data_IF_021989739830
#
_entry.id   IF_021989739830
#
_cell.length_a   1.000
_cell.length_b   1.000
_cell.length_c   1.000
_cell.angle_alpha   90.00
_cell.angle_beta   90.00
_cell.angle_gamma   90.00
#
_symmetry.space_group_name_H-M   'P 1'
#
loop_
_entity.id
_entity.type
_entity.pdbx_description
1 polymer ?
#
# COMPACT_ATOMS: atom_id res chain seq x y z
N UNK A 1 14.25 21.96 -16.72
CA UNK A 1 13.71 23.19 -15.76
C UNK A 1 12.90 23.72 -16.65
N UNK A 2 11.46 23.55 -16.41
CA UNK A 2 10.30 24.42 -17.08
C UNK A 2 10.79 25.75 -16.09
N UNK A 3 10.73 26.82 -16.24
CA UNK A 3 10.85 28.41 -15.72
C UNK A 3 9.40 28.06 -15.19
N UNK A 4 9.51 28.86 -13.38
CA UNK A 4 7.76 29.04 -12.79
C UNK A 4 7.33 29.47 -13.85
N UNK A 5 7.52 30.64 -14.46
CA UNK A 5 7.07 31.60 -15.28
C UNK A 5 5.93 30.58 -16.58
N UNK A 6 6.76 29.97 -16.81
CA UNK A 6 5.99 28.87 -18.19
C UNK A 6 5.03 28.12 -17.22
N UNK A 7 5.25 27.23 -16.39
CA UNK A 7 4.12 26.36 -15.19
C UNK A 7 2.76 27.27 -15.18
N UNK A 8 3.32 28.91 -14.82
CA UNK A 8 2.29 29.76 -14.48
C UNK A 8 1.54 30.16 -15.92
N UNK A 9 1.89 30.36 -16.82
CA UNK A 9 1.84 30.34 -18.16
C UNK A 9 0.52 29.33 -18.55
N UNK A 10 0.96 28.08 -18.51
CA UNK A 10 -0.22 26.74 -18.74
C UNK A 10 -1.19 26.65 -18.25
N UNK A 11 -1.26 27.21 -16.74
CA UNK A 11 -1.98 27.45 -15.73
C UNK A 11 -3.37 28.50 -16.23
N UNK A 12 -3.10 29.58 -16.76
CA UNK A 12 -4.14 30.50 -16.65
C UNK A 12 -4.97 30.00 -17.66
N UNK A 13 -4.97 29.28 -18.52
CA UNK A 13 -5.77 29.03 -20.03
C UNK A 13 -6.76 27.50 -19.23
N UNK A 14 -6.80 27.32 -18.03
CA UNK A 14 -7.44 26.18 -17.60
C UNK A 14 -7.97 26.75 -15.73
N UNK A 15 -7.19 27.69 -15.93
CA UNK A 15 -7.82 28.08 -14.34
C UNK A 15 -9.56 28.01 -14.26
N UNK A 16 -9.87 27.44 -13.27
CA UNK A 16 -11.36 27.97 -12.57
C UNK A 16 -11.49 29.34 -12.09
N UNK A 17 -12.95 29.60 -12.46
CA UNK A 17 -13.67 30.87 -12.05
C UNK A 17 -13.86 30.90 -10.31
N UNK A 18 -13.66 30.10 -9.79
CA UNK A 18 -14.14 29.99 -8.69
C UNK A 18 -13.52 29.24 -7.85
N UNK A 19 -12.84 29.44 -6.75
CA UNK A 19 -12.00 28.66 -5.79
C UNK A 19 -12.21 28.74 -4.56
N UNK A 20 -12.63 27.54 -4.24
CA UNK A 20 -13.38 27.02 -2.87
C UNK A 20 -12.19 26.21 -2.00
N UNK A 21 -11.95 27.23 -0.35
CA UNK A 21 -11.34 26.31 0.21
C UNK A 21 -12.25 26.04 0.95
N UNK A 22 -11.66 24.39 1.72
CA UNK A 22 -12.35 23.25 2.44
C UNK A 22 -11.37 23.06 4.02
N UNK A 23 -12.03 23.55 4.35
CA UNK A 23 -11.52 23.04 6.34
C UNK A 23 -12.49 21.97 6.26
N UNK A 24 -12.09 20.72 6.64
CA UNK A 24 -12.55 19.26 7.13
C UNK A 24 -12.79 18.65 8.19
N UNK A 25 -13.47 18.87 9.27
CA UNK A 25 -13.39 18.64 10.58
C UNK A 25 -14.58 16.93 10.40
N UNK A 26 -14.57 16.37 11.11
CA UNK A 26 -15.34 15.00 11.27
C UNK A 26 -17.03 15.52 11.20
N UNK A 27 -17.06 16.33 11.53
CA UNK A 27 -18.76 16.87 11.64
C UNK A 27 -19.00 18.22 11.62
N UNK A 28 -17.87 18.86 11.11
CA UNK A 28 -18.54 20.31 10.10
C UNK A 28 -17.29 20.78 9.56
N UNK A 29 -18.26 21.09 8.37
CA UNK A 29 -17.21 21.82 6.89
C UNK A 29 -17.25 22.78 6.99
N UNK A 30 -16.23 24.05 6.90
CA UNK A 30 -15.88 25.32 7.12
C UNK A 30 -15.46 25.30 4.77
N UNK A 31 -16.07 26.00 4.69
CA UNK A 31 -15.80 26.62 3.16
C UNK A 31 -15.74 28.08 2.90
N UNK A 32 -14.86 28.58 1.88
CA UNK A 32 -14.48 29.95 1.58
C UNK A 32 -14.66 29.74 0.09
N UNK A 33 -15.79 30.69 -0.44
CA UNK A 33 -15.81 31.03 -1.62
C UNK A 33 -15.20 32.10 -2.45
N UNK A 34 -14.51 32.13 -3.43
CA UNK A 34 -13.66 33.37 -3.97
C UNK A 34 -14.58 33.39 -5.46
N UNK A 35 -14.46 34.31 -6.18
CA UNK A 35 -15.01 34.76 -7.58
C UNK A 35 -13.08 35.35 -7.79
N UNK A 36 -12.83 34.44 -8.87
CA UNK A 36 -10.93 34.23 -8.92
C UNK A 36 -11.31 34.96 -10.77
N UNK A 37 -12.31 35.34 -11.54
CA UNK A 37 -12.12 36.40 -12.97
C UNK A 37 -11.27 37.09 -13.04
N UNK A 38 -11.33 38.02 -12.22
CA UNK A 38 -10.01 38.93 -12.47
C UNK A 38 -9.00 38.32 -11.37
N UNK A 39 -8.02 38.10 -12.24
CA UNK A 39 -6.83 37.50 -11.65
C UNK A 39 -5.92 37.92 -10.38
N UNK A 40 -5.81 39.25 -10.97
CA UNK A 40 -5.23 40.48 -9.98
C UNK A 40 -5.94 40.98 -8.54
N UNK A 41 -7.29 40.19 -8.42
CA UNK A 41 -7.99 41.14 -7.62
C UNK A 41 -8.98 40.07 -7.00
N UNK A 42 -8.82 38.80 -6.22
CA UNK A 42 -9.81 37.73 -6.28
C UNK A 42 -10.65 38.19 -4.94
N UNK A 43 -12.41 38.15 -5.25
CA UNK A 43 -13.12 39.05 -4.51
C UNK A 43 -13.87 37.42 -3.46
N UNK A 44 -13.90 37.65 -2.33
CA UNK A 44 -14.81 36.51 -1.55
C UNK A 44 -16.04 36.93 -1.59
N UNK A 45 -16.57 36.32 -2.26
CA UNK A 45 -18.24 35.56 -2.33
C UNK A 45 -19.11 35.45 -1.05
N UNK A 46 -18.50 34.43 -0.45
CA UNK A 46 -19.28 33.91 1.07
C UNK A 46 -18.56 32.86 1.38
N UNK A 47 -18.84 32.73 2.88
CA UNK A 47 -18.23 31.50 3.65
C UNK A 47 -19.40 31.24 4.23
N UNK A 48 -19.34 29.99 4.84
CA UNK A 48 -20.62 28.84 5.37
C UNK A 48 -19.65 27.88 6.03
N UNK A 49 -21.27 27.53 7.05
CA UNK A 49 -20.41 25.94 7.39
C UNK A 49 -21.49 25.05 7.31
N UNK A 50 -21.10 23.47 6.94
CA UNK A 50 -22.53 22.83 6.50
C UNK A 50 -22.47 21.50 7.94
N UNK A 51 -22.78 20.77 8.27
CA UNK A 51 -23.14 19.68 8.94
C UNK A 51 -23.06 18.23 8.80
N UNK A 52 -23.18 17.94 7.12
CA UNK A 52 -22.88 16.86 6.92
C UNK A 52 -22.81 16.70 5.02
N UNK A 53 -22.02 15.89 4.84
CA UNK A 53 -21.36 15.85 3.53
C UNK A 53 -22.53 15.59 2.52
N UNK A 54 -23.49 15.20 2.57
CA UNK A 54 -24.75 15.38 1.89
C UNK A 54 -25.71 16.99 1.45
N UNK A 55 -25.79 17.49 2.84
CA UNK A 55 -26.08 19.13 2.40
C UNK A 55 -24.91 19.71 1.95
N UNK A 56 -23.45 19.78 2.35
CA UNK A 56 -22.24 19.98 1.16
C UNK A 56 -22.98 19.94 -0.15
N UNK A 57 -22.99 18.99 -0.87
CA UNK A 57 -23.24 18.51 -2.30
C UNK A 57 -24.54 19.04 -2.60
N UNK A 58 -25.44 19.20 -2.13
CA UNK A 58 -26.97 19.81 -2.41
C UNK A 58 -26.82 22.08 -2.68
N UNK A 59 -25.69 21.98 -1.37
CA UNK A 59 -24.95 23.00 -1.21
C UNK A 59 -24.44 23.98 -2.41
N UNK A 60 -23.76 22.78 -2.47
CA UNK A 60 -22.22 23.47 -3.76
C UNK A 60 -23.30 23.35 -5.33
N UNK A 61 -24.63 22.42 -5.43
CA UNK A 61 -25.52 22.16 -6.62
C UNK A 61 -26.25 23.82 -6.58
N UNK A 62 -26.58 24.34 -5.60
CA UNK A 62 -27.69 25.53 -5.48
C UNK A 62 -26.97 26.73 -5.85
N UNK A 63 -25.28 27.39 -5.04
CA UNK A 63 -24.34 28.03 -4.87
C UNK A 63 -23.15 28.27 -5.67
N UNK A 64 -22.55 27.49 -6.04
CA UNK A 64 -21.59 26.74 -6.97
C UNK A 64 -21.77 26.29 -8.12
N UNK A 65 -20.91 27.34 -9.30
CA UNK A 65 -20.73 26.63 -10.53
C UNK A 65 -19.81 25.70 -10.58
N UNK A 66 -19.94 25.32 -11.56
CA UNK A 66 -19.37 24.01 -11.86
C UNK A 66 -17.67 24.39 -13.08
N UNK A 67 -17.52 25.71 -12.82
CA UNK A 67 -16.35 26.26 -13.31
C UNK A 67 -15.67 26.66 -11.76
N UNK A 68 -15.70 25.32 -10.95
CA UNK A 68 -14.58 25.66 -9.70
C UNK A 68 -14.04 24.77 -9.72
N UNK A 69 -12.87 25.06 -8.21
CA UNK A 69 -12.12 23.99 -8.29
C UNK A 69 -12.40 24.08 -6.20
N UNK A 70 -12.30 23.50 -5.64
CA UNK A 70 -12.24 22.60 -4.08
C UNK A 70 -11.17 22.70 -3.74
N UNK A 71 -10.26 22.90 -3.21
CA UNK A 71 -9.15 22.67 -2.22
C UNK A 71 -8.96 22.44 -0.57
N UNK A 72 -9.17 21.21 -0.63
CA UNK A 72 -9.37 20.51 0.49
C UNK A 72 -8.15 20.68 1.35
N UNK A 73 -8.28 20.16 2.77
CA UNK A 73 -6.79 20.18 3.74
C UNK A 73 -7.05 18.53 4.08
N UNK A 74 -5.84 17.75 3.93
CA UNK A 74 -5.65 16.57 4.25
C UNK A 74 -6.16 16.24 5.35
N UNK A 75 -6.68 15.47 5.84
CA UNK A 75 -8.33 14.79 7.08
C UNK A 75 -8.51 13.85 6.54
N UNK A 76 -9.08 12.94 7.78
CA UNK A 76 -9.47 11.65 7.90
C UNK A 76 -10.22 11.64 7.02
N UNK A 77 -11.50 12.94 6.68
CA UNK A 77 -12.61 12.26 5.30
C UNK A 77 -12.40 12.97 4.38
N UNK A 78 -11.55 13.74 3.88
CA UNK A 78 -10.82 14.18 2.69
C UNK A 78 -10.85 13.62 1.22
N UNK A 79 -10.31 12.27 1.36
CA UNK A 79 -10.56 11.71 -0.09
C UNK A 79 -11.85 11.24 -0.11
N UNK A 80 -13.03 10.78 0.69
CA UNK A 80 -14.13 10.91 0.75
C UNK A 80 -15.25 12.07 0.15
N UNK A 81 -14.82 13.25 1.24
CA UNK A 81 -15.29 14.30 0.23
C UNK A 81 -15.12 15.21 -1.24
N UNK A 82 -13.57 14.46 -1.67
CA UNK A 82 -13.00 14.93 -2.57
C UNK A 82 -13.55 14.08 -3.69
N UNK A 83 -13.91 12.73 -3.49
CA UNK A 83 -14.58 12.00 -4.25
C UNK A 83 -16.24 11.92 -4.47
N UNK A 84 -17.03 12.62 -3.50
CA UNK A 84 -18.53 13.24 -3.78
C UNK A 84 -18.54 14.00 -4.18
N UNK A 85 -17.66 15.04 -4.55
CA UNK A 85 -17.41 16.27 -5.22
C UNK A 85 -16.95 15.77 -6.48
N UNK A 86 -16.39 15.27 -6.95
CA UNK A 86 -16.00 14.69 -8.34
C UNK A 86 -17.11 14.03 -8.97
N UNK A 87 -18.26 13.48 -8.40
CA UNK A 87 -19.17 12.56 -8.65
C UNK A 87 -20.32 13.30 -8.77
N UNK A 88 -20.39 14.36 -8.19
CA UNK A 88 -21.09 15.79 -7.88
C UNK A 88 -21.06 16.17 -9.74
N UNK A 89 -19.68 16.22 -10.38
CA UNK A 89 -19.27 16.75 -11.27
C UNK A 89 -18.01 18.19 -10.85
N UNK A 90 -17.89 18.22 -9.65
CA UNK A 90 -17.24 19.12 -9.43
C UNK A 90 -15.63 18.89 -9.29
N UNK A 91 -14.72 19.89 -9.37
CA UNK A 91 -13.64 19.50 -9.33
C UNK A 91 -12.80 19.87 -7.63
N UNK A 92 -12.30 18.63 -7.84
CA UNK A 92 -11.62 19.18 -5.60
C UNK A 92 -10.66 18.26 -5.70
N UNK A 93 -9.78 18.99 -5.27
CA UNK A 93 -8.32 18.63 -5.08
C UNK A 93 -7.73 18.28 -3.57
N UNK A 94 -7.20 17.74 -3.41
CA UNK A 94 -6.58 17.64 -1.46
C UNK A 94 -5.32 17.87 -1.11
N UNK A 95 -5.05 18.97 -0.07
CA UNK A 95 -3.50 19.54 -0.06
C UNK A 95 -2.96 18.78 0.97
N UNK A 96 -1.95 19.03 1.52
CA UNK A 96 -0.90 18.94 2.41
C UNK A 96 -0.76 19.89 3.67
N UNK A 97 -0.74 19.77 4.60
CA UNK A 97 -0.59 21.29 5.90
C UNK A 97 0.39 21.49 5.64
N UNK A 98 1.36 21.25 5.00
CA UNK A 98 2.89 20.98 5.58
C UNK A 98 3.25 21.74 3.66
N UNK A 99 2.44 21.74 2.78
CA UNK A 99 3.20 22.51 1.63
C UNK A 99 1.78 24.02 1.64
N UNK A 100 1.34 23.95 2.53
CA UNK A 100 0.95 25.62 2.22
C UNK A 100 2.19 26.67 3.30
N UNK A 101 2.32 26.75 2.91
CA UNK A 101 4.18 28.06 3.40
C UNK A 101 3.47 28.72 3.57
N UNK A 102 3.85 29.18 4.88
CA UNK A 102 3.47 30.75 5.96
C UNK A 102 2.09 30.45 6.38
N UNK A 103 1.75 29.49 7.64
CA UNK A 103 0.83 29.54 8.61
C UNK A 103 1.83 30.44 9.52
N UNK A 104 1.58 31.78 9.07
CA UNK A 104 1.62 33.05 10.30
C UNK A 104 0.83 32.66 11.11
N UNK A 105 1.19 31.85 12.63
CA UNK A 105 0.21 31.41 13.21
C UNK A 105 -0.22 32.58 14.35
N UNK A 106 -1.69 32.85 13.56
CA UNK A 106 -2.22 34.06 14.40
C UNK A 106 -2.91 32.89 15.45
N UNK A 107 -2.74 33.71 16.88
CA UNK A 107 -3.30 33.04 17.85
C UNK A 107 -4.92 32.04 17.93
N UNK A 108 -5.48 32.51 17.01
CA UNK A 108 -7.16 31.87 16.81
C UNK A 108 -7.41 31.82 15.59
N UNK A 109 -7.11 30.22 15.63
CA UNK A 109 -7.43 29.47 14.48
C UNK A 109 -8.81 28.99 14.41
N UNK A 110 -9.72 29.08 13.81
CA UNK A 110 -11.24 29.36 13.28
C UNK A 110 -10.95 28.28 11.79
N UNK A 111 -12.00 27.09 12.09
CA UNK A 111 -12.38 26.71 10.75
C UNK A 111 -12.42 27.49 9.17
N UNK A 112 -13.29 28.47 9.70
CA UNK A 112 -13.43 29.65 8.50
C UNK A 112 -12.29 30.32 7.70
N UNK A 113 -11.58 30.76 8.84
CA UNK A 113 -10.36 31.03 8.82
C UNK A 113 -9.15 30.18 7.80
N UNK A 114 -9.13 28.79 8.48
CA UNK A 114 -8.42 27.87 7.55
C UNK A 114 -8.86 27.54 6.10
N UNK A 115 -10.55 27.73 5.74
CA UNK A 115 -10.63 27.18 4.92
C UNK A 115 -10.18 28.58 3.94
N UNK A 116 -10.64 29.85 4.13
CA UNK A 116 -10.07 31.03 3.48
C UNK A 116 -8.21 31.06 3.08
N UNK A 117 -8.00 30.29 3.95
CA UNK A 117 -6.40 30.22 3.73
C UNK A 117 -5.93 29.38 2.63
N UNK A 118 -6.69 28.33 2.82
CA UNK A 118 -6.70 27.02 1.86
C UNK A 118 -7.25 27.75 0.28
N UNK A 119 -8.19 28.57 0.39
CA UNK A 119 -8.37 29.00 -1.48
C UNK A 119 -7.23 30.09 -1.70
N UNK A 120 -7.01 31.22 -0.47
CA UNK A 120 -5.64 32.09 -0.73
C UNK A 120 -4.36 31.34 -1.42
N UNK A 121 -4.07 30.24 -0.56
CA UNK A 121 -3.06 29.68 -1.04
C UNK A 121 -2.84 29.43 -2.15
N UNK A 122 -3.86 28.41 -2.88
CA UNK A 122 -4.21 28.29 -4.40
C UNK A 122 -4.03 29.33 -5.64
N UNK A 123 -5.19 30.28 -4.61
CA UNK A 123 -5.05 31.60 -5.63
C UNK A 123 -3.72 32.31 -5.92
N UNK A 124 -2.84 32.60 -4.94
CA UNK A 124 -1.49 32.97 -4.74
C UNK A 124 -0.35 31.60 -5.63
N UNK A 125 -0.87 30.12 -6.15
CA UNK A 125 -0.07 29.67 -6.49
C UNK A 125 0.86 29.05 -5.31
N UNK A 126 0.92 28.96 -3.99
CA UNK A 126 1.35 28.17 -3.30
C UNK A 126 1.40 26.80 -3.21
N UNK A 127 -0.08 26.20 -3.71
CA UNK A 127 0.00 24.96 -3.88
C UNK A 127 0.53 24.47 -4.87
N UNK A 128 1.46 23.90 -5.03
CA UNK A 128 1.98 23.74 -6.56
C UNK A 128 1.42 22.16 -6.69
N UNK A 129 0.79 21.13 -6.20
CA UNK A 129 -0.02 19.87 -6.55
C UNK A 129 -0.20 19.44 -5.37
N UNK A 130 -1.64 18.97 -5.94
CA UNK A 130 -2.52 17.69 -5.05
C UNK A 130 -2.08 16.79 -4.99
N UNK A 131 -2.62 16.35 -3.26
CA UNK A 131 -2.37 14.78 -3.09
C UNK A 131 -3.19 13.78 -3.83
N UNK A 132 -2.36 12.88 -4.78
CA UNK A 132 -3.23 11.95 -4.60
C UNK A 132 -4.08 11.28 -3.78
N UNK A 133 -5.45 10.86 -3.89
CA UNK A 133 -6.00 10.19 -3.15
C UNK A 133 -6.67 9.11 -4.07
N UNK A 134 -7.03 7.88 -3.46
CA UNK A 134 -7.71 6.87 -4.17
C UNK A 134 -9.36 6.92 -4.22
N UNK A 135 -10.03 6.24 -5.41
CA UNK A 135 -10.94 6.35 -5.03
C UNK A 135 -11.67 5.27 -4.19
N UNK A 136 -12.82 5.60 -3.94
CA UNK A 136 -13.63 4.82 -3.00
C UNK A 136 -13.42 3.39 -3.03
N UNK A 137 -13.38 2.29 -4.01
CA UNK A 137 -13.26 0.81 -4.31
C UNK A 137 -11.25 0.94 -3.79
N UNK A 138 -10.94 1.65 -4.23
CA UNK A 138 -9.61 1.43 -3.19
C UNK A 138 -9.01 2.14 -2.31
N UNK A 139 -10.10 3.10 -1.75
CA UNK A 139 -10.24 3.51 -0.17
C UNK A 139 -10.58 2.21 0.65
N UNK A 140 -11.24 1.11 0.27
CA UNK A 140 -11.80 -0.02 0.81
C UNK A 140 -10.97 -1.18 0.92
N UNK A 141 -9.90 -1.47 0.48
CA UNK A 141 -9.45 -2.53 -0.18
C UNK A 141 -8.11 -1.81 0.18
N UNK A 142 -7.46 -0.68 0.82
CA UNK A 142 -6.66 0.09 1.85
C UNK A 142 -6.87 -0.23 3.42
N UNK A 143 -8.31 0.11 3.40
CA UNK A 143 -8.63 -0.21 4.98
C UNK A 143 -8.64 -1.78 5.32
N UNK A 144 -8.65 -3.12 4.30
CA UNK A 144 -8.84 -4.09 4.46
C UNK A 144 -7.52 -4.48 4.57
N UNK A 145 -6.34 -3.64 3.90
CA UNK A 145 -4.65 -4.25 4.21
C UNK A 145 -4.29 -3.41 5.74
N UNK A 146 -4.92 -2.73 6.03
CA UNK A 146 -4.80 -1.99 7.30
C UNK A 146 -5.22 -3.11 8.64
N UNK A 147 -6.66 -3.24 8.29
CA UNK A 147 -7.25 -4.44 9.45
C UNK A 147 -6.14 -5.37 9.40
N UNK A 148 -6.03 -6.38 8.26
CA UNK A 148 -5.50 -7.11 8.30
C UNK A 148 -4.25 -7.06 8.68
N UNK A 149 -3.10 -5.85 9.11
CA UNK A 149 -2.20 -5.61 9.39
C UNK A 149 -2.09 -5.60 10.91
N UNK A 150 -3.09 -4.81 11.26
CA UNK A 150 -3.65 -4.60 12.75
C UNK A 150 -3.86 -5.77 13.78
N UNK A 151 -4.39 -6.40 12.64
CA UNK A 151 -4.91 -8.41 13.38
C UNK A 151 -3.78 -9.04 13.47
N UNK A 152 -2.71 -8.97 12.94
CA UNK A 152 -1.73 -9.54 12.80
C UNK A 152 -0.71 -8.73 13.97
N UNK A 153 -0.35 -8.35 13.64
CA UNK A 153 0.44 -6.99 15.28
C UNK A 153 -0.26 -8.11 16.62
N UNK A 154 -1.72 -7.46 16.55
CA UNK A 154 -2.84 -8.06 17.69
C UNK A 154 -2.06 -9.59 18.31
N UNK A 155 -2.01 -10.30 17.09
CA UNK A 155 -1.90 -11.81 17.22
C UNK A 155 -0.50 -11.81 18.04
N UNK A 156 0.46 -11.55 17.08
CA UNK A 156 2.18 -11.50 17.96
C UNK A 156 2.09 -10.79 19.15
N UNK A 157 1.21 -9.81 19.62
CA UNK A 157 0.90 -9.11 21.09
C UNK A 157 0.49 -10.44 21.96
N UNK A 158 -0.54 -10.70 21.78
CA UNK A 158 -1.02 -11.87 22.32
C UNK A 158 -0.02 -13.22 22.50
N UNK A 159 0.46 -13.68 21.49
CA UNK A 159 1.47 -13.96 21.66
C UNK A 159 2.24 -14.32 22.62
N UNK A 160 3.26 -12.85 22.72
CA UNK A 160 4.25 -12.58 23.51
C UNK A 160 4.10 -12.46 24.95
N UNK A 161 2.85 -11.84 25.24
CA UNK A 161 2.02 -11.64 26.54
C UNK A 161 1.65 -13.24 27.04
N UNK A 162 1.62 -14.13 25.80
CA UNK A 162 1.00 -15.99 26.56
C UNK A 162 2.15 -15.88 26.67
N UNK A 163 3.46 -16.05 25.91
CA UNK A 163 4.90 -16.43 26.49
C UNK A 163 5.62 -16.23 27.51
N UNK A 164 5.44 -14.74 27.52
CA UNK A 164 5.78 -14.29 28.83
C UNK A 164 5.39 -14.54 30.31
N UNK A 165 3.57 -14.37 30.25
CA UNK A 165 2.85 -15.67 31.53
C UNK A 165 3.69 -16.54 31.38
N UNK A 166 3.57 -17.56 30.78
CA UNK A 166 4.69 -18.90 30.29
C UNK A 166 5.99 -19.14 31.19
N UNK A 167 6.65 -17.96 30.49
CA UNK A 167 7.89 -18.39 31.06
C UNK A 167 8.23 -17.79 32.52
N UNK A 168 7.56 -16.91 33.01
CA UNK A 168 7.83 -16.57 34.44
C UNK A 168 7.15 -17.53 35.26
N UNK A 169 7.10 -18.59 34.88
CA UNK A 169 5.79 -19.84 36.01
C UNK A 169 6.99 -20.93 34.88
N UNK A 170 8.41 -20.63 34.37
CA UNK A 170 9.03 -21.68 34.19
C UNK A 170 8.86 -22.81 33.32
N UNK A 171 7.53 -22.20 32.40
CA UNK A 171 7.23 -23.17 31.25
C UNK A 171 7.56 -21.92 29.90
N UNK A 172 8.35 -21.76 29.34
CA UNK A 172 8.96 -21.50 28.18
C UNK A 172 8.07 -21.99 27.01
N UNK A 173 6.66 -21.57 26.40
CA UNK A 173 6.19 -22.31 25.22
C UNK A 173 6.59 -21.72 24.24
N UNK A 174 6.94 -22.68 22.93
CA UNK A 174 7.32 -22.34 21.46
C UNK A 174 6.28 -22.08 20.76
N UNK A 175 5.64 -20.89 21.30
CA UNK A 175 4.25 -20.43 20.51
C UNK A 175 4.68 -19.46 19.34
N UNK A 176 4.34 -20.06 18.03
CA UNK A 176 4.77 -19.02 16.80
C UNK A 176 3.46 -18.09 16.42
N UNK A 177 3.42 -16.81 16.52
CA UNK A 177 2.37 -15.80 16.19
C UNK A 177 1.95 -16.47 14.37
N UNK A 178 0.36 -16.27 14.50
CA UNK A 178 -0.06 -16.95 13.17
C UNK A 178 0.49 -18.05 12.64
N UNK A 179 0.99 -19.29 13.32
CA UNK A 179 1.31 -20.41 12.85
C UNK A 179 0.45 -21.77 13.38
N UNK A 180 0.64 -21.26 15.22
CA UNK A 180 0.65 -22.04 16.16
C UNK A 180 -1.11 -21.96 16.42
N UNK A 181 -1.73 -23.16 16.37
CA UNK A 181 -3.42 -22.95 16.32
C UNK A 181 -3.79 -22.67 17.87
N UNK A 182 -4.60 -22.05 18.41
CA UNK A 182 -5.57 -21.92 19.27
C UNK A 182 -5.69 -22.61 20.77
N UNK A 183 -6.18 -23.89 19.61
CA UNK A 183 -6.66 -25.60 20.27
C UNK A 183 -5.19 -26.00 20.94
N UNK A 184 -3.74 -25.97 20.18
CA UNK A 184 -2.79 -26.44 20.88
C UNK A 184 -1.79 -25.79 21.74
N UNK A 185 -1.88 -24.01 22.14
CA UNK A 185 -1.88 -23.44 22.81
C UNK A 185 -2.47 -23.89 24.03
N UNK A 186 -3.76 -24.07 24.05
CA UNK A 186 -4.61 -24.23 25.33
C UNK A 186 -4.35 -25.88 26.00
N UNK A 187 -3.79 -27.08 24.68
CA UNK A 187 -2.82 -28.14 25.06
C UNK A 187 -1.81 -27.72 25.68
N UNK A 188 -1.14 -27.24 25.34
CA UNK A 188 0.16 -26.64 26.66
C UNK A 188 -0.08 -26.09 27.59
N UNK A 189 -0.83 -25.71 27.78
CA UNK A 189 -1.21 -24.33 29.32
C UNK A 189 -2.03 -25.44 29.66
N UNK A 190 -2.96 -26.35 29.36
CA UNK A 190 -3.68 -27.27 30.19
C UNK A 190 -2.54 -28.41 31.21
N UNK A 191 -1.20 -28.65 30.66
CA UNK A 191 -0.18 -29.30 31.44
C UNK A 191 0.43 -28.61 32.31
N UNK A 192 0.46 -27.66 32.03
CA UNK A 192 0.93 -26.72 33.43
C UNK A 192 0.42 -26.00 34.72
N UNK A 193 1.44 -26.73 35.93
CA UNK A 193 1.26 -26.19 37.42
C UNK A 193 1.11 -25.32 37.36
N UNK A 194 -0.21 -23.96 37.33
CA UNK A 194 -0.08 -23.07 37.66
C UNK A 194 -1.56 -22.70 38.72
N UNK A 195 -1.72 -21.05 39.08
CA UNK A 195 -2.63 -21.24 40.31
C UNK A 195 -3.89 -20.73 39.26
N UNK A 196 -5.17 -20.57 39.74
CA UNK A 196 -6.48 -20.64 39.19
C UNK A 196 -6.40 -19.22 38.30
N UNK A 197 -6.14 -18.09 38.78
CA UNK A 197 -5.88 -16.47 38.50
C UNK A 197 -4.81 -16.45 37.36
N UNK A 198 -3.94 -17.59 37.03
CA UNK A 198 -2.61 -17.78 35.77
C UNK A 198 -3.33 -18.25 34.89
N UNK A 199 -4.58 -19.28 35.41
CA UNK A 199 -4.88 -20.40 34.13
C UNK A 199 -5.93 -18.85 33.81
N UNK A 200 -6.75 -18.49 33.92
CA UNK A 200 -8.14 -17.59 33.58
C UNK A 200 -6.99 -16.30 32.86
N UNK A 201 -6.33 -15.56 33.32
CA UNK A 201 -5.29 -14.96 32.83
C UNK A 201 -5.23 -15.69 31.36
N UNK A 202 -4.32 -16.56 31.07
CA UNK A 202 -3.99 -17.37 29.74
C UNK A 202 -5.20 -17.78 28.69
N UNK A 203 -6.34 -18.14 29.86
CA UNK A 203 -7.11 -18.29 28.71
C UNK A 203 -7.95 -17.23 27.96
N UNK A 204 -7.76 -15.92 28.43
CA UNK A 204 -8.43 -14.38 28.37
C UNK A 204 -7.63 -14.42 27.12
N UNK A 205 -5.95 -14.14 27.26
CA UNK A 205 -4.96 -14.32 26.25
C UNK A 205 -5.36 -14.96 25.31
N UNK A 206 -5.50 -16.70 24.79
CA UNK A 206 -6.04 -17.18 23.79
C UNK A 206 -7.13 -16.96 23.12
N UNK A 207 -8.09 -16.64 23.74
CA UNK A 207 -9.54 -15.72 23.37
C UNK A 207 -9.44 -14.92 22.10
N UNK A 208 -8.26 -13.62 22.73
CA UNK A 208 -8.06 -12.35 22.16
C UNK A 208 -7.01 -12.79 20.96
N UNK A 209 -5.95 -14.17 20.71
CA UNK A 209 -5.29 -14.46 19.75
C UNK A 209 -6.21 -14.97 18.68
N UNK A 210 -6.81 -16.02 19.55
CA UNK A 210 -8.44 -16.87 18.45
C UNK A 210 -9.43 -15.82 17.71
N UNK A 211 -9.50 -14.78 18.44
CA UNK A 211 -10.42 -13.52 17.79
C UNK A 211 -9.74 -13.20 16.82
N UNK A 212 -8.45 -12.62 17.31
CA UNK A 212 -7.58 -11.78 15.34
C UNK A 212 -6.92 -13.11 14.81
N UNK A 213 -6.93 -14.10 15.24
CA UNK A 213 -6.54 -14.98 14.62
C UNK A 213 -7.83 -15.37 12.90
N UNK A 214 -9.18 -15.60 13.52
CA UNK A 214 -10.38 -15.95 12.67
C UNK A 214 -10.65 -14.35 11.97
N UNK A 215 -10.05 -13.54 12.65
CA UNK A 215 -10.84 -11.65 12.05
C UNK A 215 -9.78 -11.27 10.56
N UNK A 216 -8.21 -12.19 11.07
CA UNK A 216 -7.53 -12.01 10.25
C UNK A 216 -7.40 -13.39 8.64
N UNK A 217 -8.06 -14.19 8.70
CA UNK A 217 -8.58 -14.52 8.01
C UNK A 217 -9.77 -14.50 6.88
N UNK A 218 -10.63 -14.11 7.56
CA UNK A 218 -11.72 -13.59 6.98
C UNK A 218 -11.23 -12.49 6.42
N UNK A 219 -10.49 -11.59 6.55
CA UNK A 219 -9.61 -10.38 5.70
C UNK A 219 -8.96 -11.11 4.51
N UNK A 220 -7.99 -12.33 5.07
CA UNK A 220 -7.38 -12.78 3.64
C UNK A 220 -8.36 -13.84 2.01
N UNK A 221 -9.58 -14.05 3.13
CA UNK A 221 -11.00 -14.38 1.99
C UNK A 221 -11.21 -13.45 1.12
N UNK A 222 -11.31 -12.14 1.83
CA UNK A 222 -11.77 -10.66 0.93
C UNK A 222 -10.62 -10.36 0.24
N UNK A 223 -9.79 -10.35 0.48
CA UNK A 223 -8.33 -10.03 -0.37
C UNK A 223 -8.65 -11.45 -1.44
N UNK A 224 -8.66 -12.34 -1.27
CA UNK A 224 -8.30 -13.61 -1.92
C UNK A 224 -9.61 -13.82 -2.92
N UNK A 225 -10.74 -13.13 -2.75
CA UNK A 225 -12.06 -12.98 -3.65
C UNK A 225 -11.50 -11.08 -4.51
N UNK A 226 -11.16 -10.74 -4.20
CA UNK A 226 -10.87 -9.44 -5.02
C UNK A 226 -10.00 -9.39 -6.24
N UNK A 227 -8.89 -10.59 -5.34
CA UNK A 227 -7.74 -11.03 -6.44
C UNK A 227 -8.07 -11.82 -7.62
N UNK A 228 -8.88 -12.74 -7.51
CA UNK A 228 -9.37 -13.57 -8.16
C UNK A 228 -9.83 -13.09 -9.49
N UNK A 229 -11.09 -11.66 -9.37
CA UNK A 229 -11.33 -10.83 -10.34
C UNK A 229 -10.25 -10.07 -11.15
N UNK A 230 -9.06 -9.51 -10.26
CA UNK A 230 -8.73 -8.94 -11.05
C UNK A 230 -6.98 -8.88 -11.59
N UNK A 231 -6.86 -9.22 -13.35
CA UNK A 231 -5.63 -9.08 -14.37
C UNK A 231 -4.36 -8.54 -13.29
N UNK A 232 -4.80 -7.13 -12.82
CA UNK A 232 -3.18 -6.80 -12.21
C UNK A 232 -2.92 -7.22 -11.19
N UNK A 233 -3.42 -7.41 -10.02
CA UNK A 233 -3.39 -8.07 -9.19
C UNK A 233 -2.63 -9.65 -9.16
N UNK A 234 -3.10 -10.49 -10.02
CA UNK A 234 -2.89 -12.05 -10.86
C UNK A 234 -1.39 -11.65 -11.53
N UNK A 235 -1.61 -10.77 -12.18
CA UNK A 235 -0.21 -10.42 -12.72
C UNK A 235 1.02 -10.38 -11.57
N UNK A 236 0.68 -9.48 -11.08
CA UNK A 236 1.09 -9.31 -9.99
C UNK A 236 2.40 -10.80 -9.06
N UNK A 237 1.30 -12.00 -8.86
CA UNK A 237 1.69 -13.37 -8.73
C UNK A 237 2.99 -13.50 -9.35
N UNK A 238 3.45 -13.22 -10.44
CA UNK A 238 4.18 -13.47 -11.42
C UNK A 238 5.45 -13.57 -10.44
N UNK A 239 5.61 -12.27 -9.59
CA UNK A 239 6.64 -12.29 -9.22
C UNK A 239 7.01 -13.53 -7.86
N UNK A 240 8.47 -13.76 -7.84
CA UNK A 240 9.10 -14.28 -7.18
C UNK A 240 8.42 -13.75 -5.59
N UNK A 241 8.10 -14.86 -4.81
CA UNK A 241 7.32 -14.09 -2.94
C UNK A 241 6.46 -13.47 -2.81
N UNK A 242 5.84 -13.58 -4.21
CA UNK A 242 4.28 -12.36 -4.14
C UNK A 242 3.35 -13.69 -4.12
N UNK A 243 2.25 -13.99 -3.21
CA UNK A 243 1.25 -13.66 -3.14
C UNK A 243 0.05 -13.19 -3.05
N UNK A 244 -1.37 -13.81 -3.45
CA UNK A 244 -2.78 -12.89 -3.15
C UNK A 244 -2.64 -12.19 -2.36
N UNK A 245 -2.31 -11.93 -1.20
CA UNK A 245 -1.85 -11.10 -0.16
C UNK A 245 -1.01 -9.77 -0.50
N UNK A 246 -0.05 -9.96 -0.93
CA UNK A 246 1.49 -9.04 -1.11
C UNK A 246 0.64 -8.68 -2.22
N UNK A 247 0.02 -9.51 -3.64
CA UNK A 247 -0.80 -8.77 -4.80
C UNK A 247 -1.94 -8.10 -4.63
N UNK A 248 -2.85 -7.70 -3.61
CA UNK A 248 -3.56 -7.09 -3.62
C UNK A 248 -3.37 -5.78 -2.52
N UNK A 249 -2.20 -5.47 -1.55
CA UNK A 249 -1.57 -5.14 -0.88
C UNK A 249 -1.23 -3.95 -1.95
N UNK A 250 -0.50 -4.31 -3.02
CA UNK A 250 0.60 -3.94 -3.73
C UNK A 250 -0.40 -2.68 -4.58
N UNK A 251 -1.17 -3.53 -5.15
CA UNK A 251 -2.50 -2.65 -6.32
C UNK A 251 -3.52 -1.95 -5.10
N UNK A 252 -4.23 -2.36 -4.22
CA UNK A 252 -4.48 -1.23 -3.47
C UNK A 252 -3.58 -0.06 -2.62
N UNK A 253 -2.24 -0.05 -2.69
CA UNK A 253 -1.48 0.86 -2.14
C UNK A 253 -1.45 2.04 -4.00
N UNK A 254 -1.74 1.63 -4.55
CA UNK A 254 -0.87 1.79 -6.28
C UNK A 254 -2.50 2.34 -7.04
N UNK A 255 -3.12 1.32 -7.33
CA UNK A 255 -4.44 1.88 -8.16
C UNK A 255 -3.97 2.09 -9.63
N UNK A 256 -2.90 3.56 -9.67
CA UNK A 256 -2.81 3.68 -11.25
C UNK A 256 -1.14 3.99 -11.03
N UNK A 257 -0.30 3.13 -11.81
CA UNK A 257 0.95 3.32 -11.86
C UNK A 257 1.78 4.21 -12.32
N UNK A 258 1.06 4.40 -13.42
CA UNK A 258 1.10 5.47 -14.31
C UNK A 258 1.49 6.76 -13.60
N UNK A 259 0.65 7.08 -12.61
CA UNK A 259 1.10 7.85 -11.47
C UNK A 259 2.82 8.65 -10.98
N UNK A 260 3.35 7.55 -10.88
CA UNK A 260 4.34 7.18 -11.04
C UNK A 260 5.34 7.18 -12.11
N UNK A 261 5.95 8.48 -12.14
CA UNK A 261 6.78 9.05 -13.60
C UNK A 261 8.14 8.01 -13.56
N UNK A 262 8.28 7.44 -12.36
CA UNK A 262 9.53 6.38 -12.86
C UNK A 262 9.32 5.49 -11.47
N UNK A 263 9.55 4.12 -12.06
CA UNK A 263 9.98 2.89 -10.97
C UNK A 263 10.62 3.32 -9.76
N UNK A 264 11.72 4.17 -9.67
CA UNK A 264 12.32 4.93 -9.08
C UNK A 264 11.84 5.13 -7.72
N UNK A 265 10.43 6.25 -8.41
CA UNK A 265 9.49 7.25 -7.60
C UNK A 265 8.83 5.89 -6.85
N UNK A 266 8.59 4.89 -7.33
CA UNK A 266 7.36 3.68 -6.93
C UNK A 266 7.85 2.90 -6.15
N UNK A 267 9.50 3.04 -6.17
CA UNK A 267 10.35 2.10 -4.88
C UNK A 267 10.64 2.74 -3.60
N UNK A 268 10.64 4.58 -4.13
CA UNK A 268 10.53 5.29 -2.58
C UNK A 268 9.33 5.30 -2.01
N UNK A 269 8.52 5.60 -2.68
CA UNK A 269 7.02 5.68 -2.04
C UNK A 269 6.84 4.32 -1.17
N UNK A 270 7.25 3.27 -2.19
CA UNK A 270 7.05 1.64 -1.03
C UNK A 270 8.21 1.87 0.17
N UNK A 271 9.05 2.86 0.20
CA UNK A 271 9.52 2.48 1.36
C UNK A 271 11.61 2.27 1.02
N UNK A 272 11.87 2.14 -0.20
CA UNK A 272 12.68 1.36 -0.49
C UNK A 272 14.11 2.55 -0.56
N UNK A 273 13.65 3.78 -1.07
CA UNK A 273 14.69 4.96 -1.29
C UNK A 273 15.76 4.48 -0.25
N UNK A 274 17.41 4.84 -0.46
CA UNK A 274 18.23 5.09 0.00
C UNK A 274 18.11 6.84 1.12
N UNK A 275 17.98 6.61 1.94
CA UNK A 275 18.26 7.95 2.94
C UNK A 275 19.30 8.84 2.15
N UNK A 276 19.03 10.32 1.25
CA UNK A 276 19.86 11.24 1.00
C UNK A 276 20.77 11.65 2.44
N UNK A 277 22.31 11.32 1.69
CA UNK A 277 22.91 11.93 2.94
C UNK A 277 22.96 13.50 2.61
N UNK A 278 23.56 14.76 3.65
CA UNK A 278 23.44 15.84 4.24
C UNK A 278 23.93 16.32 3.90
N UNK A 279 25.79 15.78 3.73
CA UNK A 279 26.83 16.35 3.33
C UNK A 279 28.19 15.53 3.00
N UNK A 280 28.23 15.80 1.56
CA UNK A 280 29.70 15.41 0.72
C UNK A 280 30.20 14.52 1.29
N UNK A 281 30.86 14.59 2.88
CA UNK A 281 31.65 14.02 3.02
C UNK A 281 31.51 13.16 4.39
N UNK A 282 30.26 12.52 4.67
CA UNK A 282 29.48 11.68 5.11
C UNK A 282 29.07 10.43 4.13
N UNK A 283 29.57 10.80 2.69
CA UNK A 283 29.20 10.05 1.63
C UNK A 283 30.89 9.72 1.47
N UNK A 284 31.55 10.31 1.31
CA UNK A 284 33.00 9.75 1.38
C UNK A 284 33.57 8.81 2.60
N UNK A 285 33.09 9.64 3.51
CA UNK A 285 33.17 8.14 4.65
C UNK A 285 32.51 6.92 4.65
N UNK A 286 31.34 6.69 4.23
CA UNK A 286 30.92 6.02 3.66
C UNK A 286 31.34 5.26 2.77
N UNK A 287 31.85 5.34 1.45
CA UNK A 287 32.53 4.79 0.33
C UNK A 287 33.56 4.25 0.45
N UNK A 288 34.74 5.21 1.58
CA UNK A 288 36.23 5.10 1.82
C UNK A 288 36.31 3.57 2.75
N UNK A 289 35.16 3.36 3.90
CA UNK A 289 35.13 2.62 5.08
C UNK A 289 34.10 1.57 4.62
N UNK A 290 34.17 1.10 3.56
CA UNK A 290 33.30 -0.16 2.59
C UNK A 290 31.77 -0.18 3.71
N UNK A 291 31.55 0.30 4.35
CA UNK A 291 30.73 0.94 5.22
C UNK A 291 29.43 0.14 5.30
N UNK A 292 28.22 -0.37 5.54
CA UNK A 292 27.21 -0.52 5.16
C UNK A 292 26.24 0.32 4.45
N UNK A 293 25.91 -0.03 3.30
CA UNK A 293 25.40 0.86 2.38
C UNK A 293 24.32 1.61 2.72
N UNK A 294 23.93 2.82 2.39
CA UNK A 294 23.16 3.77 3.14
C UNK A 294 21.42 3.20 3.47
N UNK A 295 21.45 3.72 5.32
CA UNK A 295 20.11 3.36 5.53
C UNK A 295 19.22 3.58 4.34
N UNK A 296 17.70 2.77 4.57
CA UNK A 296 16.68 3.19 4.47
C UNK A 296 16.04 4.36 4.48
N UNK A 297 15.37 5.60 3.50
CA UNK A 297 14.83 6.72 4.14
C UNK A 297 13.52 6.10 4.94
N UNK A 298 13.58 6.32 6.66
CA UNK A 298 11.94 5.92 7.03
C UNK A 298 10.63 6.46 6.08
N UNK A 299 10.67 7.26 5.16
CA UNK A 299 9.46 7.87 4.34
C UNK A 299 8.36 6.74 3.58
N UNK A 300 7.99 6.84 3.30
CA UNK A 300 6.88 5.92 1.91
C UNK A 300 6.44 5.09 3.28
N UNK A 301 5.48 4.49 1.99
CA UNK A 301 3.98 3.74 3.00
C UNK A 301 4.95 2.71 3.62
N UNK A 302 4.59 2.43 4.77
CA UNK A 302 4.81 1.52 5.69
C UNK A 302 4.29 -0.15 5.38
N UNK A 303 2.77 -0.21 5.26
CA UNK A 303 2.14 -1.22 4.44
C UNK A 303 2.84 -2.05 3.22
N UNK A 304 3.27 -1.60 2.35
CA UNK A 304 4.17 -1.73 1.16
C UNK A 304 5.45 -2.02 1.36
N UNK A 305 6.28 -1.56 2.61
CA UNK A 305 7.86 -1.84 2.97
C UNK A 305 7.38 -3.24 3.43
N UNK A 306 6.59 -3.33 4.39
CA UNK A 306 5.96 -4.65 5.24
C UNK A 306 5.56 -5.96 3.84
N UNK A 307 4.58 -5.71 3.17
CA UNK A 307 4.58 -7.01 1.93
C UNK A 307 5.83 -7.01 1.03
N UNK A 308 6.73 -5.93 0.78
CA UNK A 308 7.55 -6.12 0.11
C UNK A 308 8.90 -6.90 0.99
N UNK A 309 8.80 -6.69 1.93
CA UNK A 309 9.42 -7.18 3.00
C UNK A 309 9.49 -9.21 3.46
N UNK A 310 8.19 -9.18 3.60
CA UNK A 310 7.68 -10.27 3.58
C UNK A 310 7.84 -11.62 2.25
N UNK A 311 7.88 -10.13 1.08
CA UNK A 311 7.82 -11.23 -0.13
C UNK A 311 9.37 -11.32 -0.63
N UNK A 312 10.50 -10.39 0.21
CA UNK A 312 12.02 -10.47 -0.44
C UNK A 312 12.26 -11.77 1.20
N UNK A 313 11.58 -12.33 2.02
CA UNK A 313 11.93 -13.28 2.78
C UNK A 313 11.11 -14.63 2.38
N UNK A 314 10.36 -14.51 1.71
CA UNK A 314 9.98 -15.69 0.92
C UNK A 314 10.76 -16.32 -0.36
N UNK A 315 11.48 -14.98 -0.86
CA UNK A 315 12.51 -15.21 -2.14
C UNK A 315 13.53 -16.01 -1.73
N UNK A 316 14.04 -15.35 -0.28
CA UNK A 316 14.99 -16.26 0.36
C UNK A 316 15.54 -17.54 0.68
N UNK A 317 13.94 -17.79 1.07
CA UNK A 317 13.65 -19.64 1.67
C UNK A 317 13.08 -20.16 0.20
N UNK A 318 11.79 -19.73 0.12
CA UNK A 318 10.94 -20.73 -0.69
C UNK A 318 10.94 -20.64 -2.10
N UNK A 319 11.81 -19.65 -2.60
CA UNK A 319 12.20 -19.21 -3.76
C UNK A 319 13.50 -18.98 -4.44
N UNK A 320 14.11 -19.68 -3.62
CA UNK A 320 16.15 -19.39 -3.77
C UNK A 320 16.16 -20.08 -4.79
N UNK A 321 15.48 -20.65 -5.45
CA UNK A 321 16.26 -21.44 -7.14
C UNK A 321 15.57 -20.11 -7.87
N UNK A 322 15.06 -19.56 -7.57
CA UNK A 322 14.77 -18.23 -8.63
C UNK A 322 15.83 -17.33 -8.91
N UNK A 323 15.74 -16.43 -10.09
CA UNK A 323 17.06 -15.63 -10.33
C UNK A 323 17.48 -14.38 -9.34
N UNK A 324 16.13 -14.50 -8.93
CA UNK A 324 16.16 -13.16 -7.68
C UNK A 324 16.67 -13.87 -6.28
N UNK A 325 16.42 -14.73 -6.10
CA UNK A 325 16.96 -15.75 -4.95
C UNK A 325 17.95 -16.67 -5.38
N UNK A 326 18.91 -17.23 -5.97
CA UNK A 326 20.03 -17.10 -6.44
C UNK A 326 21.13 -15.52 -6.31
N UNK A 327 20.63 -14.48 -6.80
CA UNK A 327 21.19 -13.14 -6.31
C UNK A 327 21.25 -13.10 -5.10
N UNK A 328 20.08 -12.77 -4.43
CA UNK A 328 19.90 -12.74 -2.55
C UNK A 328 21.01 -13.91 -1.66
N UNK A 329 20.80 -15.30 -2.47
CA UNK A 329 22.41 -15.56 -1.24
C UNK A 329 23.63 -15.70 -1.75
N UNK A 330 23.32 -15.19 -3.18
CA UNK A 330 25.22 -15.11 -3.88
C UNK A 330 25.87 -13.95 -2.64
N UNK A 331 24.66 -12.90 -1.97
CA UNK A 331 25.02 -11.60 -1.75
C UNK A 331 25.05 -11.64 0.15
N UNK A 332 24.58 -12.82 0.60
CA UNK A 332 24.71 -13.47 1.75
C UNK A 332 26.13 -14.51 1.72
N UNK A 333 26.31 -15.11 1.28
CA UNK A 333 27.59 -15.67 0.61
C UNK A 333 28.78 -14.67 0.99
N UNK A 334 28.84 -13.39 0.53
CA UNK A 334 30.00 -12.41 1.15
C UNK A 334 29.54 -11.91 1.57
N UNK A 335 29.26 -12.25 2.81
CA UNK A 335 29.09 -11.49 4.18
C UNK A 335 27.67 -10.24 4.60
N UNK A 336 26.82 -10.16 2.98
CA UNK A 336 25.86 -8.99 4.22
C UNK A 336 24.92 -9.65 4.64
N UNK A 337 24.51 -8.83 5.76
CA UNK A 337 23.47 -9.44 6.40
C UNK A 337 21.97 -9.41 5.97
N UNK A 338 21.60 -10.84 6.46
CA UNK A 338 20.48 -11.23 6.10
C UNK A 338 19.57 -10.01 5.38
N UNK A 339 18.73 -9.63 6.48
CA UNK A 339 17.85 -8.43 6.49
C UNK A 339 17.98 -7.31 5.61
N UNK A 340 19.51 -6.80 5.23
CA UNK A 340 20.07 -5.81 4.11
C UNK A 340 19.28 -6.31 2.67
N UNK A 341 19.66 -7.92 2.93
CA UNK A 341 19.36 -8.13 1.50
C UNK A 341 18.18 -8.91 1.16
N UNK A 342 17.37 -8.87 2.36
CA UNK A 342 15.80 -8.94 2.39
C UNK A 342 15.35 -7.62 1.60
N UNK A 343 15.57 -6.28 2.12
CA UNK A 343 15.45 -5.17 1.74
C UNK A 343 16.18 -5.00 0.30
N UNK A 344 17.14 -5.33 0.24
CA UNK A 344 17.65 -5.03 -1.55
C UNK A 344 16.41 -5.59 -2.28
N UNK A 345 16.04 -7.22 -2.00
CA UNK A 345 14.93 -8.03 -3.05
C UNK A 345 13.81 -6.60 -2.73
N UNK A 346 13.17 -6.71 -1.99
CA UNK A 346 11.87 -6.13 -1.23
C UNK A 346 12.09 -4.64 -2.03
N UNK A 347 13.38 -3.54 -2.11
CA UNK A 347 13.24 -3.07 -3.55
C UNK A 347 13.36 -3.04 -5.01
N UNK A 348 14.04 -4.60 -5.14
CA UNK A 348 14.04 -4.68 -6.67
C UNK A 348 12.72 -5.32 -7.10
N UNK A 349 11.54 -6.11 -6.31
CA UNK A 349 10.26 -6.73 -6.64
C UNK A 349 9.51 -5.39 -6.47
N UNK A 350 9.99 -3.97 -5.80
CA UNK A 350 8.91 -2.80 -6.05
C UNK A 350 9.34 -2.28 -7.37
N UNK A 351 10.48 -2.29 -7.97
CA UNK A 351 10.70 -2.10 -9.77
C UNK A 351 9.93 -2.88 -10.22
N UNK A 352 10.04 -4.05 -10.15
CA UNK A 352 8.84 -5.41 -11.19
C UNK A 352 7.80 -4.78 -10.86
N UNK A 353 7.11 -5.09 -9.69
CA UNK A 353 5.89 -4.70 -9.47
C UNK A 353 5.11 -3.59 -10.47
N UNK A 354 6.04 -2.40 -10.40
CA UNK A 354 5.63 -1.40 -10.87
C UNK A 354 5.22 -1.38 -12.68
N UNK A 355 6.02 -2.21 -12.96
CA UNK A 355 6.49 -2.51 -14.45
C UNK A 355 5.22 -3.36 -14.85
N UNK A 356 5.14 -4.60 -14.27
CA UNK A 356 3.88 -5.39 -14.03
C UNK A 356 2.21 -4.40 -13.85
N UNK A 357 2.06 -3.57 -13.60
CA UNK A 357 1.41 -2.90 -13.40
C UNK A 357 0.94 -1.28 -14.59
N UNK A 358 1.92 -1.11 -14.76
CA UNK A 358 1.65 -0.41 -15.99
C UNK A 358 1.49 -1.33 -17.06
N UNK A 359 1.77 -2.71 -17.62
CA UNK A 359 1.46 -3.65 -18.52
C UNK A 359 3.19 -3.52 -19.08
N UNK A 360 4.15 -3.02 -18.53
CA UNK A 360 5.09 -3.39 -19.36
C UNK A 360 5.65 -4.73 -18.81
N UNK A 361 5.89 -5.47 -20.37
CA UNK A 361 6.31 -6.87 -20.59
C UNK A 361 7.39 -7.23 -19.42
N UNK A 362 7.30 -8.44 -18.90
CA UNK A 362 8.44 -8.59 -17.99
C UNK A 362 8.69 -9.98 -18.08
N UNK A 363 8.96 -10.52 -19.24
CA UNK A 363 8.60 -11.95 -19.58
C UNK A 363 10.15 -12.78 -18.89
N UNK A 364 9.59 -13.47 -17.80
CA UNK A 364 10.60 -14.05 -16.48
C UNK A 364 10.18 -15.62 -17.21
N UNK A 365 10.45 -16.46 -18.20
CA UNK A 365 10.28 -17.73 -18.21
C UNK A 365 10.23 -18.60 -17.04
N UNK A 366 11.90 -18.25 -16.44
CA UNK A 366 12.09 -19.35 -15.17
C UNK A 366 10.96 -18.93 -14.23
N UNK A 367 9.89 -18.24 -14.09
CA UNK A 367 8.60 -17.59 -13.48
C UNK A 367 7.72 -19.12 -13.81
N UNK A 368 7.29 -19.67 -14.79
CA UNK A 368 6.34 -20.04 -15.42
C UNK A 368 5.48 -21.41 -14.39
N UNK A 369 6.98 -22.00 -13.73
CA UNK A 369 6.68 -23.20 -12.85
C UNK A 369 6.19 -22.69 -11.62
N UNK A 370 6.92 -21.70 -11.00
CA UNK A 370 6.70 -20.95 -9.98
C UNK A 370 5.37 -20.51 -9.95
N UNK A 371 4.64 -19.83 -10.82
CA UNK A 371 3.47 -19.12 -11.49
C UNK A 371 2.37 -20.18 -11.24
N UNK A 372 2.39 -21.24 -12.22
CA UNK A 372 2.40 -22.21 -12.07
C UNK A 372 1.48 -22.80 -10.29
N UNK A 373 2.58 -22.88 -10.02
CA UNK A 373 2.08 -23.78 -8.48
C UNK A 373 1.65 -22.35 -7.31
N UNK A 374 1.88 -21.62 -7.83
CA UNK A 374 0.71 -20.03 -6.75
C UNK A 374 0.07 -20.26 -7.35
N UNK A 375 -0.84 -20.07 -8.58
CA UNK A 375 -2.03 -20.57 -8.73
C UNK A 375 -2.68 -21.83 -8.43
N UNK A 376 -2.04 -22.95 -8.73
CA UNK A 376 -2.59 -23.91 -7.95
C UNK A 376 -3.10 -23.94 -6.34
N UNK A 377 -2.55 -23.37 -5.88
CA UNK A 377 -2.49 -23.01 -4.51
C UNK A 377 -3.34 -22.22 -4.23
N UNK A 378 -3.97 -21.00 -5.21
CA UNK A 378 -5.23 -20.01 -4.82
C UNK A 378 -5.93 -20.39 -4.92
N UNK A 379 -6.12 -21.31 -6.35
CA UNK A 379 -7.42 -22.09 -6.70
C UNK A 379 -8.15 -22.77 -5.35
N UNK A 380 -6.87 -23.50 -4.43
CA UNK A 380 -7.47 -24.14 -3.24
C UNK A 380 -7.57 -23.13 -2.40
N UNK A 381 -7.00 -21.98 -1.87
CA UNK A 381 -7.60 -21.05 -1.27
C UNK A 381 -9.00 -19.97 -0.92
N UNK A 382 -9.37 -20.43 -2.77
CA UNK A 382 -10.42 -19.91 -3.06
C UNK A 382 -11.27 -21.24 -2.60
N UNK A 383 -11.08 -22.00 -2.83
CA UNK A 383 -12.34 -23.16 -2.76
C UNK A 383 -12.92 -23.78 -4.10
N UNK A 384 -13.13 -24.74 -4.46
CA UNK A 384 -13.77 -25.59 -5.57
C UNK A 384 -14.92 -25.12 -6.27
N UNK A 385 -16.24 -25.05 -4.98
CA UNK A 385 -17.33 -24.25 -4.90
C UNK A 385 -17.09 -22.82 -5.75
N UNK A 386 -16.45 -21.74 -5.13
CA UNK A 386 -16.48 -20.63 -5.62
C UNK A 386 -15.78 -20.48 -6.91
N UNK A 387 -14.72 -21.61 -7.65
CA UNK A 387 -13.95 -21.27 -8.28
C UNK A 387 -15.16 -21.88 -9.61
N UNK A 388 -15.90 -22.57 -8.91
CA UNK A 388 -16.94 -22.82 -10.21
C UNK A 388 -18.06 -21.84 -10.59
N UNK A 389 -18.35 -20.99 -9.26
CA UNK A 389 -19.40 -20.09 -9.61
C UNK A 389 -18.63 -19.12 -10.53
N UNK A 390 -17.36 -18.73 -10.43
CA UNK A 390 -16.88 -17.98 -11.12
C UNK A 390 -16.11 -18.86 -12.85
N UNK A 391 -16.51 -19.93 -13.15
CA UNK A 391 -16.48 -20.22 -14.24
C UNK A 391 -15.14 -21.24 -14.90
N UNK A 392 -14.75 -21.49 -13.43
CA UNK A 392 -13.50 -22.40 -13.44
C UNK A 392 -13.93 -24.09 -13.01
N UNK A 393 -14.30 -24.88 -14.05
CA UNK A 393 -14.28 -26.40 -13.50
C UNK A 393 -13.32 -26.94 -13.35
N UNK A 394 -11.84 -26.66 -13.20
CA UNK A 394 -10.97 -27.56 -12.15
C UNK A 394 -9.92 -26.18 -11.79
N UNK A 395 -9.12 -27.18 -11.02
CA UNK A 395 -7.62 -26.46 -10.85
C UNK A 395 -6.71 -26.08 -11.65
N UNK A 396 -6.97 -27.33 -13.00
CA UNK A 396 -6.08 -27.53 -13.96
C UNK A 396 -6.78 -26.28 -15.03
N UNK A 397 -7.79 -25.86 -15.47
CA UNK A 397 -8.39 -25.34 -16.10
C UNK A 397 -8.14 -23.52 -15.68
N UNK A 398 -8.16 -23.63 -14.55
CA UNK A 398 -7.94 -22.15 -13.95
C UNK A 398 -6.37 -21.62 -14.21
N UNK A 399 -5.87 -22.77 -13.60
CA UNK A 399 -4.10 -22.67 -13.61
C UNK A 399 -3.84 -22.78 -15.38
N UNK A 400 -4.41 -23.38 -15.95
CA UNK A 400 -3.30 -23.23 -17.48
C UNK A 400 -4.55 -21.95 -17.92
N UNK A 401 -5.58 -21.31 -17.77
CA UNK A 401 -6.02 -19.89 -18.42
C UNK A 401 -4.78 -19.05 -17.91
N UNK A 402 -4.65 -18.95 -17.09
CA UNK A 402 -3.74 -17.98 -16.41
C UNK A 402 -2.67 -17.66 -16.92
N UNK A 403 -2.27 -19.22 -16.79
CA UNK A 403 -0.40 -19.37 -17.48
C UNK A 403 -0.32 -18.92 -19.13
N UNK A 404 -0.82 -19.31 -19.58
CA UNK A 404 -1.96 -18.94 -21.10
C UNK A 404 -2.18 -17.69 -21.14
N UNK A 405 -2.72 -16.82 -20.81
CA UNK A 405 -2.83 -15.42 -20.58
C UNK A 405 -1.44 -14.41 -20.11
N UNK A 406 -0.66 -15.06 -18.96
CA UNK A 406 0.47 -14.37 -18.75
C UNK A 406 2.03 -14.44 -19.57
N UNK A 407 2.04 -16.21 -19.87
CA UNK A 407 3.20 -16.75 -20.64
C UNK A 407 2.79 -17.25 -22.33
N UNK A 408 1.68 -17.11 -22.14
CA UNK A 408 1.51 -17.68 -23.77
C UNK A 408 2.21 -17.02 -25.12
N UNK A 409 2.40 -15.58 -25.01
CA UNK A 409 2.80 -14.85 -25.96
C UNK A 409 4.43 -15.32 -25.81
N UNK A 410 5.04 -15.57 -24.99
CA UNK A 410 7.01 -15.99 -25.18
C UNK A 410 6.82 -17.12 -26.30
N UNK A 411 8.03 -17.00 -26.84
CA UNK A 411 8.60 -18.46 -27.72
C UNK A 411 8.31 -19.64 -26.87
N UNK A 412 8.09 -20.13 -27.27
CA UNK A 412 8.60 -21.75 -26.92
C UNK A 412 9.99 -22.24 -26.67
N UNK A 413 10.63 -22.61 -25.83
CA UNK A 413 11.76 -23.55 -26.42
C UNK A 413 11.84 -24.40 -27.18
N UNK A 414 12.80 -24.13 -27.87
CA UNK A 414 12.77 -25.75 -28.90
C UNK A 414 12.82 -26.76 -28.08
N UNK A 415 12.34 -28.42 -27.98
CA UNK A 415 12.24 -28.98 -26.99
C UNK A 415 13.93 -29.55 -26.82
N UNK A 416 14.23 -29.75 -25.13
CA UNK A 416 15.87 -30.08 -25.07
C UNK A 416 15.95 -31.47 -25.93
N UNK A 417 16.41 -31.29 -27.24
CA UNK A 417 16.90 -32.45 -27.48
C UNK A 417 17.66 -33.50 -26.74
N UNK A 418 17.62 -34.05 -26.36
CA UNK A 418 18.01 -35.43 -25.71
C UNK A 418 19.22 -35.35 -26.48
N UNK A 419 20.28 -34.78 -25.12
CA UNK A 419 21.81 -34.99 -25.41
C UNK A 419 22.05 -36.92 -25.43
N UNK A 420 22.19 -37.08 -26.68
CA UNK A 420 22.35 -38.42 -27.18
C UNK A 420 23.98 -38.96 -26.08
N UNK A 421 24.03 -39.69 -25.20
CA UNK A 421 24.99 -40.51 -25.15
C UNK A 421 25.90 -40.61 -26.00
N UNK A 422 26.93 -40.31 -26.49
CA UNK A 422 28.34 -40.74 -27.24
C UNK A 422 29.42 -40.80 -26.19
N UNK A 423 29.40 -41.71 -25.39
CA UNK A 423 30.49 -42.41 -25.39
C UNK A 423 31.76 -41.70 -26.13
N UNK A 424 33.01 -41.72 -25.82
CA UNK A 424 34.42 -42.00 -25.71
C UNK A 424 35.05 -41.61 -25.09
#
# INVERSE_FOLDING_TARGET
MKTRAQARKRRLDEEPRYVIGMDAHSRKLALSVWDWSDRFNPVLIREFKCVDIDAMVATYKRHVDLDSITVIEASTNSTTLKNRLQDAGFRAGVVRPDLIANKERERKVCDIQDARNLALAYIKGDVDDFVWTPSDEYAEYRDVVFAYRDAQKEMTRCSNRIWSVCSQKGYPLPIRSGTTKPTQIRQMISGMEVGGFVRERLEILVREYEMHLDTKERLQRIMAEAVVGNRKMLGLMQLPGFNYRAAFAVESATEDARRFTSASKFKAYSGYAPKLGTSGEEEERAKRKGGPGRPLDGEGRRDLKFFMAEAGQTVLSSCAQSGLGKWGWRLINRGKARNKVVCAIGGKLATYAWHIMRGDETPNRDGEALFRRKMARFYAEIGKKRMGELGYGSRRDFTDFWVKEFYGHLPQDPPMEAASETSR
#
